data_IF_309425199436
#
_entry.id   IF_309425199436
#
_cell.length_a   1.000
_cell.length_b   1.000
_cell.length_c   1.000
_cell.angle_alpha   90.00
_cell.angle_beta   90.00
_cell.angle_gamma   90.00
#
_symmetry.space_group_name_H-M   'P 1'
#
loop_
_entity.id
_entity.type
_entity.pdbx_description
1 polymer ?
#
# COMPACT_ATOMS: atom_id res chain seq x y z
N UNK A 1 8.23 -1.53 24.63
CA UNK A 1 8.72 -0.40 24.11
C UNK A 1 7.38 -0.30 23.02
N UNK A 2 6.34 0.82 22.84
CA UNK A 2 5.69 0.72 21.35
C UNK A 2 6.53 1.72 20.60
N UNK A 3 6.77 1.25 19.36
CA UNK A 3 7.69 1.75 18.17
C UNK A 3 7.12 3.24 18.03
N UNK A 4 7.48 4.11 17.27
CA UNK A 4 7.02 5.03 17.01
C UNK A 4 5.78 5.09 16.00
N UNK A 5 4.87 5.98 15.75
CA UNK A 5 3.60 5.97 15.10
C UNK A 5 3.96 6.39 13.93
N UNK A 6 3.51 6.15 12.84
CA UNK A 6 3.54 6.24 11.55
C UNK A 6 3.41 7.20 11.08
N UNK A 7 3.83 8.09 10.46
CA UNK A 7 3.26 9.65 10.04
C UNK A 7 2.42 9.69 8.56
N UNK A 8 1.73 10.74 8.25
CA UNK A 8 1.02 10.40 6.96
C UNK A 8 2.28 10.53 5.47
N UNK A 9 2.98 11.19 5.64
CA UNK A 9 4.81 11.23 4.86
C UNK A 9 4.88 10.01 4.95
N UNK A 10 5.43 9.27 5.80
CA UNK A 10 5.39 7.60 5.51
C UNK A 10 4.65 6.95 5.13
N UNK A 11 3.11 6.80 5.09
CA UNK A 11 2.38 6.11 4.71
C UNK A 11 2.19 6.72 2.89
N UNK A 12 2.65 7.66 2.66
CA UNK A 12 2.39 8.58 1.11
C UNK A 12 4.06 7.59 0.67
N UNK A 13 4.83 7.48 1.75
CA UNK A 13 6.23 6.75 0.88
C UNK A 13 5.73 5.63 0.05
N UNK A 14 5.12 4.71 1.61
CA UNK A 14 5.37 3.66 1.53
C UNK A 14 4.41 3.10 0.43
N UNK A 15 3.18 3.92 -0.16
CA UNK A 15 2.13 3.58 -0.90
C UNK A 15 3.04 3.47 -2.11
N UNK A 16 3.58 4.72 -2.63
CA UNK A 16 4.25 4.74 -3.47
C UNK A 16 5.41 3.42 -3.80
N UNK A 17 6.41 3.23 -2.73
CA UNK A 17 7.42 2.24 -2.43
C UNK A 17 6.47 1.09 -3.53
N UNK A 18 5.15 0.50 -2.93
CA UNK A 18 4.96 -0.54 -2.79
C UNK A 18 4.70 -0.72 -4.30
N UNK A 19 3.69 0.89 -5.10
CA UNK A 19 3.37 0.51 -6.21
C UNK A 19 4.31 0.82 -7.44
N UNK A 20 5.37 1.34 -7.26
CA UNK A 20 7.03 1.23 -7.93
C UNK A 20 6.87 -0.17 -8.59
N UNK A 21 7.50 -0.81 -7.23
CA UNK A 21 7.72 -2.52 -6.80
C UNK A 21 6.88 -3.46 -7.22
N UNK A 22 5.26 -2.96 -7.38
CA UNK A 22 3.94 -3.96 -7.76
C UNK A 22 4.35 -4.02 -9.69
N UNK A 23 4.80 -2.62 -9.80
CA UNK A 23 5.11 -2.22 -11.44
C UNK A 23 6.03 -3.00 -12.23
N UNK A 24 7.16 -3.15 -11.68
CA UNK A 24 8.69 -3.33 -11.84
C UNK A 24 8.42 -4.84 -12.55
N UNK A 25 8.78 -5.11 -13.87
CA UNK A 25 8.68 -6.26 -14.65
C UNK A 25 9.51 -7.65 -13.69
N UNK A 26 11.05 -7.36 -13.44
CA UNK A 26 11.49 -7.76 -12.61
C UNK A 26 11.17 -8.59 -11.28
N UNK A 27 9.56 -8.40 -10.56
CA UNK A 27 9.36 -8.73 -9.54
C UNK A 27 8.62 -10.05 -9.80
N UNK A 28 8.12 -10.09 -11.41
CA UNK A 28 6.86 -10.59 -11.65
C UNK A 28 7.57 -12.31 -12.08
N UNK A 29 9.06 -12.79 -11.71
CA UNK A 29 9.23 -13.97 -11.97
C UNK A 29 9.41 -14.61 -10.38
N UNK A 30 8.01 -14.69 -9.81
CA UNK A 30 8.06 -16.50 -8.48
C UNK A 30 9.03 -16.11 -7.63
N UNK A 31 9.36 -14.58 -6.95
CA UNK A 31 9.95 -14.61 -6.00
C UNK A 31 9.29 -14.83 -4.86
N UNK A 32 9.92 -15.30 -3.51
CA UNK A 32 9.45 -15.27 -2.65
C UNK A 32 8.76 -14.22 -1.88
N UNK A 33 7.68 -13.92 -0.68
CA UNK A 33 7.00 -12.45 -0.47
C UNK A 33 7.97 -11.76 0.44
N UNK A 34 9.17 -12.81 0.96
CA UNK A 34 10.20 -11.82 1.80
C UNK A 34 10.78 -10.91 0.98
N UNK A 35 11.51 -11.71 -0.81
CA UNK A 35 12.22 -10.35 -1.14
C UNK A 35 11.20 -9.57 -1.47
N UNK A 36 10.07 -9.63 -1.96
CA UNK A 36 9.16 -8.61 -2.74
C UNK A 36 9.28 -7.84 -0.95
N UNK A 37 9.12 -8.06 -0.08
CA UNK A 37 8.89 -6.74 1.20
C UNK A 37 10.00 -6.27 1.18
N UNK A 38 10.89 -6.79 1.15
CA UNK A 38 12.99 -6.55 1.22
C UNK A 38 12.99 -5.48 -0.40
N UNK A 39 12.42 -5.47 -0.98
CA UNK A 39 12.76 -4.87 -2.05
C UNK A 39 11.82 -3.05 -2.07
N UNK A 40 10.45 -3.48 -1.58
CA UNK A 40 9.66 -2.28 -1.15
C UNK A 40 10.03 -1.16 -0.13
N UNK A 41 10.66 -2.22 1.03
CA UNK A 41 11.85 -1.58 1.97
C UNK A 41 12.51 -0.58 0.95
N UNK A 42 13.61 -1.35 0.21
CA UNK A 42 14.79 -0.23 -0.37
C UNK A 42 14.00 1.07 -1.12
N UNK A 43 13.36 0.73 -1.89
CA UNK A 43 12.27 1.94 -2.34
C UNK A 43 11.86 3.01 -1.45
N UNK A 44 11.16 2.14 -0.48
CA UNK A 44 10.38 2.98 0.22
C UNK A 44 11.85 3.97 1.37
N UNK A 45 13.30 3.30 1.53
CA UNK A 45 14.19 4.08 2.39
C UNK A 45 14.85 5.61 1.15
N UNK A 46 14.64 4.60 -0.22
CA UNK A 46 15.66 5.64 -1.09
C UNK A 46 14.21 6.67 -1.08
N UNK A 47 13.34 6.96 -1.28
CA UNK A 47 12.09 7.67 -1.21
C UNK A 47 12.11 8.92 -0.22
N UNK A 48 12.19 8.13 1.10
CA UNK A 48 12.40 9.00 2.08
C UNK A 48 13.71 9.86 2.53
N UNK A 49 15.10 9.25 1.45
CA UNK A 49 16.22 10.24 1.56
C UNK A 49 15.78 11.28 0.63
N UNK A 50 15.71 10.98 -0.44
CA UNK A 50 15.13 11.44 -1.52
C UNK A 50 14.02 13.02 -0.97
N UNK A 51 13.03 12.91 -0.42
CA UNK A 51 12.40 13.80 -0.05
C UNK A 51 12.93 14.27 1.58
N UNK A 52 13.82 13.79 1.96
CA UNK A 52 14.55 14.66 3.17
C UNK A 52 13.33 14.26 4.43
N UNK A 53 12.36 13.06 4.22
CA UNK A 53 11.41 12.57 5.09
C UNK A 53 12.07 11.91 6.55
N UNK A 54 11.09 12.55 7.89
CA UNK A 54 12.10 12.04 8.96
C UNK A 54 10.83 10.49 8.96
N UNK A 55 11.71 9.51 8.38
CA UNK A 55 11.28 8.32 8.53
C UNK A 55 11.85 7.14 9.45
N UNK A 56 13.45 7.40 9.63
CA UNK A 56 14.47 6.26 10.62
C UNK A 56 14.13 4.81 9.97
N UNK A 57 15.06 4.74 8.97
CA UNK A 57 15.14 3.66 8.46
C UNK A 57 15.46 2.84 9.53
N UNK A 58 16.02 2.70 10.22
CA UNK A 58 16.47 1.98 11.45
C UNK A 58 15.69 0.82 11.94
N UNK A 59 14.12 1.80 12.73
CA UNK A 59 13.38 1.13 13.06
C UNK A 59 11.92 1.08 11.91
N UNK A 60 12.07 0.93 10.99
CA UNK A 60 11.53 0.63 9.84
C UNK A 60 11.81 -0.93 9.21
N UNK A 61 12.09 -1.39 9.67
CA UNK A 61 12.75 -2.90 9.34
C UNK A 61 11.52 -3.87 8.16
N UNK A 62 11.69 -4.73 7.29
CA UNK A 62 10.51 -5.28 6.30
C UNK A 62 9.54 -5.89 7.00
N UNK A 63 9.72 -6.42 7.92
CA UNK A 63 8.29 -6.49 8.78
C UNK A 63 7.40 -5.95 9.33
N UNK A 64 7.64 -4.34 9.75
CA UNK A 64 7.01 -3.72 9.87
C UNK A 64 6.42 -3.16 8.99
N UNK A 65 7.54 -2.70 7.64
CA UNK A 65 6.42 -2.00 6.25
C UNK A 65 5.42 -3.14 6.03
N UNK A 66 5.79 -4.27 5.64
CA UNK A 66 4.55 -5.36 5.79
C UNK A 66 3.35 -5.19 6.77
N UNK A 67 3.50 -5.00 7.90
CA UNK A 67 2.69 -4.89 8.94
C UNK A 67 1.47 -3.59 8.27
N UNK A 68 2.68 -2.64 8.37
CA UNK A 68 1.84 -1.22 7.87
C UNK A 68 1.00 -1.17 6.63
N UNK A 69 1.72 -1.38 5.72
CA UNK A 69 1.04 -2.30 4.08
C UNK A 69 -0.42 -2.94 4.35
N UNK A 70 -0.67 -4.30 5.30
CA UNK A 70 -1.70 -4.42 5.43
C UNK A 70 -2.76 -3.72 6.19
N UNK A 71 -2.23 -2.84 7.03
CA UNK A 71 -3.22 -1.58 7.35
C UNK A 71 -3.64 -1.10 6.79
N UNK A 72 -2.71 -0.75 5.77
CA UNK A 72 -3.41 1.16 4.90
C UNK A 72 -4.26 -0.27 3.75
N UNK A 73 -3.94 -1.06 3.34
CA UNK A 73 -4.64 -1.67 2.25
C UNK A 73 -6.19 -2.33 2.94
N UNK A 74 -5.69 -2.76 3.78
CA UNK A 74 -7.38 -2.93 4.65
C UNK A 74 -8.17 -1.73 4.70
N UNK A 75 -7.89 -0.60 5.07
CA UNK A 75 -8.39 0.72 5.13
C UNK A 75 -8.66 1.03 3.19
N UNK A 76 -7.85 0.78 2.14
CA UNK A 76 -8.79 1.16 1.04
C UNK A 76 -9.43 0.18 0.79
N UNK A 77 -8.93 -1.17 1.27
CA UNK A 77 -10.78 -2.11 0.81
C UNK A 77 -11.32 -1.55 1.39
N UNK A 78 -11.57 -1.48 2.59
CA UNK A 78 -12.92 -1.00 3.11
C UNK A 78 -13.68 0.39 2.70
N UNK A 79 -13.00 1.29 2.40
CA UNK A 79 -13.12 1.93 1.23
C UNK A 79 -13.69 2.25 -0.08
N UNK A 80 -12.68 1.28 -0.85
CA UNK A 80 -13.65 0.58 -2.19
C UNK A 80 -15.23 -0.35 -2.12
N UNK A 81 -14.82 -0.85 -0.80
CA UNK A 81 -15.86 -1.63 -0.62
C UNK A 81 -17.50 -0.94 -0.22
N UNK A 82 -17.37 0.18 0.16
CA UNK A 82 -18.05 1.39 0.48
C UNK A 82 -18.86 2.12 -0.37
N UNK A 83 -17.56 2.37 -1.55
CA UNK A 83 -17.97 2.83 -3.09
C UNK A 83 -18.82 1.57 -3.97
N UNK A 84 -18.93 0.68 -3.94
CA UNK A 84 -18.87 -0.56 -4.53
C UNK A 84 -20.23 -0.65 -4.42
N UNK A 85 -21.09 -0.63 -3.46
CA UNK A 85 -22.47 -0.95 -3.05
C UNK A 85 -23.47 0.14 -4.01
N UNK A 86 -23.33 1.05 -3.91
CA UNK A 86 -23.48 2.60 -4.39
C UNK A 86 -23.56 2.10 -5.84
N UNK A 87 -22.59 1.77 -6.18
CA UNK A 87 -22.73 1.58 -7.69
C UNK A 87 -23.36 0.57 -8.36
N UNK A 88 -23.17 -0.57 -7.65
CA UNK A 88 -23.85 -2.21 -8.36
C UNK A 88 -25.55 -1.43 -7.60
N UNK A 89 -26.40 -0.86 -6.68
CA UNK A 89 -27.18 -0.37 -6.64
C UNK A 89 -27.74 0.24 -8.29
N UNK A 90 -27.07 1.30 -8.32
CA UNK A 90 -27.34 2.08 -9.76
C UNK A 90 -27.35 1.24 -10.84
N UNK A 91 -26.46 0.36 -10.84
CA UNK A 91 -26.17 -0.86 -12.13
C UNK A 91 -27.62 -1.31 -12.26
N UNK A 92 -28.20 -2.17 -11.28
CA UNK A 92 -29.18 -2.86 -10.95
C UNK A 92 -30.49 -2.07 -11.54
N UNK A 93 -30.39 -1.30 -11.06
CA UNK A 93 -31.65 -0.22 -11.34
C UNK A 93 -32.08 0.46 -12.56
N UNK A 94 -30.71 0.79 -13.10
CA UNK A 94 -30.90 0.74 -14.53
C UNK A 94 -31.21 -0.58 -15.53
N UNK A 95 -30.76 -1.61 -14.67
CA UNK A 95 -31.31 -2.86 -15.85
C UNK A 95 -32.64 -3.37 -15.65
N UNK A 96 -33.16 -2.89 -14.34
CA UNK A 96 -34.79 -2.88 -14.23
C UNK A 96 -35.67 -2.00 -14.45
N UNK A 97 -34.92 -0.83 -15.28
CA UNK A 97 -35.88 -0.19 -16.07
C UNK A 97 -35.85 0.52 -17.32
N UNK A 98 -35.06 -0.81 -17.75
CA UNK A 98 -34.44 -1.01 -19.20
C UNK A 98 -35.50 -2.71 -20.01
N UNK A 99 -36.24 -3.14 -18.60
CA UNK A 99 -37.39 -4.00 -19.45
C UNK A 99 -38.65 -3.83 -18.83
#
# INVERSE_FOLDING_TARGET
>A
MRGRNWSTAEDEALCTAWLNTSQDSITRTNQKLETFYNRVYEVFVEICTERNLDCQPELRVPSGIKARWLTISKSCSKFAGCTAQPIREIKADQHRRTN
#
